data_IF_826147687016
#
_entry.id   IF_826147687016
#
_cell.length_a   1.000
_cell.length_b   1.000
_cell.length_c   1.000
_cell.angle_alpha   90.00
_cell.angle_beta   90.00
_cell.angle_gamma   90.00
#
_symmetry.space_group_name_H-M   'P 1'
#
loop_
_entity.id
_entity.type
_entity.pdbx_description
1 polymer ?
#
# COMPACT_ATOMS: atom_id res chain seq x y z
N UNK A 1 -25.20 -7.91 18.15
CA UNK A 1 -24.65 -6.43 16.75
C UNK A 1 -23.04 -7.21 16.34
N UNK A 2 -22.96 -7.14 14.97
CA UNK A 2 -21.91 -7.75 14.31
C UNK A 2 -20.82 -6.29 14.58
N UNK A 3 -19.86 -6.58 15.60
CA UNK A 3 -18.74 -5.99 15.17
C UNK A 3 -18.12 -5.31 14.65
N UNK A 4 -18.19 -3.87 14.21
CA UNK A 4 -17.48 -2.93 12.82
C UNK A 4 -16.23 -3.80 12.95
N UNK A 5 -15.76 -4.97 12.07
CA UNK A 5 -14.29 -4.98 12.19
C UNK A 5 -13.59 -3.71 12.00
N UNK A 6 -12.73 -2.88 12.71
CA UNK A 6 -12.13 -1.50 12.32
C UNK A 6 -11.07 -2.20 11.05
N UNK A 7 -11.35 -1.51 10.31
CA UNK A 7 -10.62 -1.93 8.82
C UNK A 7 -9.07 -1.61 8.87
N UNK A 8 -8.43 -1.99 8.29
CA UNK A 8 -6.75 -1.87 8.49
C UNK A 8 -6.58 -0.95 7.51
N UNK A 9 -7.39 0.68 7.04
CA UNK A 9 -7.30 1.28 5.88
C UNK A 9 -6.05 1.64 5.40
N UNK A 10 -4.82 2.17 6.26
CA UNK A 10 -3.42 2.21 5.32
C UNK A 10 -3.04 1.62 5.16
N UNK A 11 -3.65 0.13 4.68
CA UNK A 11 -2.68 -0.59 4.21
C UNK A 11 -3.42 -1.35 2.64
N UNK A 12 -4.55 -0.80 2.76
CA UNK A 12 -5.51 -1.27 1.41
C UNK A 12 -5.06 -0.96 -0.22
N UNK A 13 -5.07 -1.23 -0.97
CA UNK A 13 -4.97 -0.91 -2.64
C UNK A 13 -6.40 0.42 -2.23
N UNK A 14 -6.24 1.37 -3.44
CA UNK A 14 -6.91 2.59 -3.50
C UNK A 14 -8.56 1.85 -4.53
N UNK A 15 -8.63 0.74 -5.17
CA UNK A 15 -9.68 -0.38 -5.30
C UNK A 15 -10.25 -0.95 -4.23
N UNK A 16 -9.66 -1.21 -3.31
CA UNK A 16 -10.15 -2.44 -2.05
C UNK A 16 -10.92 -0.93 -0.96
N UNK A 17 -10.31 0.04 -0.50
CA UNK A 17 -10.60 1.42 0.05
C UNK A 17 -11.99 1.92 -0.38
N UNK A 18 -11.90 2.31 -1.71
CA UNK A 18 -13.31 2.45 -2.49
C UNK A 18 -14.29 1.98 -2.81
N UNK A 19 -13.98 0.73 -3.11
CA UNK A 19 -15.17 0.15 -4.31
C UNK A 19 -15.11 -1.53 -2.78
N UNK A 20 -14.56 -2.00 -2.21
CA UNK A 20 -13.87 -2.97 -1.47
C UNK A 20 -13.84 -4.13 -2.19
N UNK A 21 -12.97 -3.78 -3.48
CA UNK A 21 -12.67 -5.02 -4.18
C UNK A 21 -10.86 -5.82 -3.56
N UNK A 22 -11.27 -7.46 -3.43
CA UNK A 22 -10.18 -7.59 -3.10
C UNK A 22 -9.71 -8.72 -4.06
N UNK A 23 -8.42 -8.29 -4.23
CA UNK A 23 -7.79 -9.82 -5.04
C UNK A 23 -6.41 -9.54 -5.21
N UNK A 24 -6.05 -10.65 -5.58
CA UNK A 24 -4.49 -10.72 -5.50
C UNK A 24 -3.21 -9.82 -5.80
N UNK A 25 -3.82 -8.52 -6.73
CA UNK A 25 -3.52 -7.40 -6.90
C UNK A 25 -3.35 -6.59 -5.80
N UNK A 26 -4.74 -6.37 -4.89
CA UNK A 26 -4.79 -5.82 -3.90
C UNK A 26 -4.02 -6.21 -2.90
N UNK A 27 -3.47 -7.10 -2.64
CA UNK A 27 -2.22 -7.91 -2.07
C UNK A 27 -0.89 -7.47 -2.19
N UNK A 28 -0.18 -7.61 -3.42
CA UNK A 28 0.59 -7.10 -4.05
C UNK A 28 0.84 -5.25 -3.80
N UNK A 29 -0.29 -4.87 -3.16
CA UNK A 29 -0.21 -3.53 -3.30
C UNK A 29 0.57 -3.51 -1.56
N UNK A 30 -0.71 -4.49 -1.07
CA UNK A 30 -0.51 -3.77 0.66
C UNK A 30 0.74 -4.69 1.05
N UNK A 31 1.38 -5.62 -0.11
CA UNK A 31 2.91 -6.01 0.12
C UNK A 31 4.06 -4.81 0.65
N UNK A 32 3.59 -3.73 -0.60
CA UNK A 32 4.65 -2.75 -1.03
C UNK A 32 4.59 -2.13 0.48
N UNK A 33 2.91 -1.99 1.09
CA UNK A 33 3.09 -0.88 2.37
C UNK A 33 3.65 -1.78 3.55
N UNK A 34 4.18 -2.88 3.14
CA UNK A 34 4.31 -3.65 4.69
C UNK A 34 6.19 -3.82 4.41
N UNK A 35 6.59 -3.76 2.88
CA UNK A 35 7.79 -3.66 2.86
C UNK A 35 8.52 -1.74 3.23
N UNK A 36 7.43 -1.09 2.77
CA UNK A 36 7.66 0.41 3.65
C UNK A 36 7.50 -0.10 5.19
N UNK A 37 6.70 -0.52 6.24
CA UNK A 37 7.15 -0.42 7.20
C UNK A 37 8.24 -1.45 7.95
N UNK A 38 8.65 -1.95 6.84
CA UNK A 38 9.63 -3.19 7.61
C UNK A 38 11.36 -2.26 7.90
N UNK A 39 11.22 -1.06 6.23
CA UNK A 39 12.60 -0.07 6.33
C UNK A 39 12.22 1.17 7.04
N UNK A 40 10.93 1.65 7.06
CA UNK A 40 10.48 3.07 7.89
C UNK A 40 10.64 2.41 9.68
N UNK A 41 10.57 1.49 9.86
CA UNK A 41 9.82 1.26 11.03
C UNK A 41 8.90 2.06 11.72
N UNK A 42 7.85 2.39 11.26
CA UNK A 42 6.77 3.45 10.82
C UNK A 42 5.20 3.30 10.70
N UNK A 43 3.95 3.31 11.09
CA UNK A 43 2.95 3.04 10.96
C UNK A 43 2.91 3.84 9.51
N UNK A 44 2.16 3.04 7.82
CA UNK A 44 1.74 3.75 6.67
C UNK A 44 1.02 4.76 7.33
N UNK A 45 1.31 6.53 6.86
CA UNK A 45 0.11 7.12 6.73
C UNK A 45 0.29 7.93 8.64
N UNK A 46 1.49 7.31 9.08
CA UNK A 46 1.05 7.84 10.48
C UNK A 46 1.12 9.28 11.08
N UNK A 47 0.31 9.41 12.06
CA UNK A 47 -0.52 10.54 12.42
C UNK A 47 -1.62 11.18 11.33
N UNK A 48 -2.18 10.07 10.30
CA UNK A 48 -3.78 10.55 9.91
C UNK A 48 -4.37 9.69 10.36
N UNK A 49 -5.77 9.94 10.42
CA UNK A 49 -6.96 9.28 10.10
C UNK A 49 -6.86 8.28 8.95
N UNK A 50 -8.19 7.26 9.06
CA UNK A 50 -8.47 6.41 8.26
C UNK A 50 -9.14 7.55 7.07
N UNK A 51 -9.53 8.08 7.39
CA UNK A 51 -10.38 9.43 6.40
C UNK A 51 -9.39 9.88 5.22
N UNK A 52 -8.28 10.96 6.13
CA UNK A 52 -7.19 11.65 5.23
C UNK A 52 -6.62 10.24 4.39
N UNK A 53 -6.06 8.88 5.43
CA UNK A 53 -5.26 8.07 4.47
C UNK A 53 -5.99 7.48 3.35
N UNK A 54 -7.59 7.42 3.32
CA UNK A 54 -8.22 6.88 2.14
C UNK A 54 -8.06 7.77 0.83
N UNK A 55 -8.18 9.25 1.39
CA UNK A 55 -7.74 10.39 0.32
C UNK A 55 -6.86 10.40 -0.45
N UNK A 56 -5.74 9.92 0.68
CA UNK A 56 -3.92 10.02 0.13
C UNK A 56 -3.84 8.72 -0.71
N UNK A 57 -4.62 7.67 -0.60
CA UNK A 57 -4.29 6.63 -1.39
C UNK A 57 -5.35 6.65 -2.61
N UNK A 58 -6.27 6.82 -2.76
CA UNK A 58 -6.95 7.64 -4.19
C UNK A 58 -6.35 8.69 -5.17
N UNK A 59 -5.69 9.63 -3.65
CA UNK A 59 -4.63 10.79 -5.10
C UNK A 59 -3.42 9.88 -5.75
N UNK A 60 -3.42 8.71 -4.99
CA UNK A 60 -2.28 8.00 -5.44
C UNK A 60 -0.68 9.03 -4.60
N UNK A 61 -1.26 9.43 -3.53
CA UNK A 61 0.04 9.83 -2.60
C UNK A 61 0.75 8.17 -2.14
N UNK A 62 1.93 8.72 -1.90
CA UNK A 62 2.82 7.82 -1.58
C UNK A 62 3.57 7.46 -0.23
N UNK A 63 3.66 6.41 0.67
CA UNK A 63 4.83 6.61 1.81
C UNK A 63 6.09 6.95 1.31
N UNK A 64 7.10 7.74 1.78
CA UNK A 64 8.30 8.34 1.56
C UNK A 64 9.45 7.13 2.39
N UNK A 65 9.93 6.45 1.70
CA UNK A 65 11.00 5.53 2.30
C UNK A 65 12.55 6.02 2.41
N UNK A 66 12.44 5.68 3.70
CA UNK A 66 13.86 6.32 4.61
C UNK A 66 15.08 6.49 3.72
N UNK A 67 16.14 7.67 3.92
CA UNK A 67 17.17 7.78 2.83
C UNK A 67 17.77 6.30 2.72
N UNK A 68 18.07 5.91 3.93
CA UNK A 68 18.68 4.53 4.08
C UNK A 68 18.13 3.13 3.23
N UNK A 69 17.05 3.22 3.03
CA UNK A 69 16.70 2.41 2.40
C UNK A 69 17.29 1.58 1.08
N UNK A 70 17.64 0.51 0.60
CA UNK A 70 17.96 0.33 -0.94
C UNK A 70 17.56 0.87 -2.09
N UNK A 71 17.84 2.35 -2.51
CA UNK A 71 17.09 2.52 -3.24
C UNK A 71 16.42 1.79 -4.57
N UNK A 72 17.36 0.89 -5.14
CA UNK A 72 16.37 -0.32 -6.21
C UNK A 72 15.07 -0.42 -5.68
N UNK A 73 15.27 -1.03 -4.15
CA UNK A 73 13.80 -1.62 -3.59
C UNK A 73 12.63 -0.41 -3.35
N UNK A 74 13.33 0.84 -2.80
CA UNK A 74 12.14 2.01 -2.64
C UNK A 74 12.06 2.51 -4.22
N UNK A 75 12.39 2.40 -5.18
CA UNK A 75 11.67 2.96 -6.59
C UNK A 75 11.31 1.59 -7.05
N UNK A 76 11.07 -0.08 -6.66
CA UNK A 76 10.42 -0.76 -7.08
C UNK A 76 9.39 -0.66 -6.80
N UNK A 77 9.44 -0.57 -5.66
CA UNK A 77 7.88 -0.67 -4.68
C UNK A 77 7.25 0.51 -5.28
N UNK A 78 7.61 1.53 -5.19
CA UNK A 78 7.16 2.93 -5.46
C UNK A 78 6.57 3.35 -7.33
N UNK A 79 7.29 2.11 -7.60
CA UNK A 79 7.40 2.30 -9.37
C UNK A 79 6.26 1.15 -10.30
N UNK A 80 5.91 -0.15 -9.34
CA UNK A 80 5.45 -1.43 -9.36
C UNK A 80 4.16 -1.75 -8.71
N UNK A 81 4.64 -1.80 -6.97
CA UNK A 81 3.97 -2.24 -6.25
C UNK A 81 2.31 -1.27 -5.94
N UNK A 82 3.02 -0.16 -5.47
CA UNK A 82 2.23 1.22 -5.76
C UNK A 82 1.15 1.80 -6.79
N UNK A 83 1.09 1.21 -7.92
CA UNK A 83 0.50 1.63 -8.86
C UNK A 83 -0.81 1.65 -8.52
N UNK A 84 -1.57 2.37 -9.16
CA UNK A 84 -3.42 2.60 -8.84
C UNK A 84 -4.21 1.62 -9.78
N UNK A 85 -3.80 1.62 -10.83
CA UNK A 85 -4.73 0.40 -11.58
C UNK A 85 -4.09 -0.73 -11.28
N UNK A 86 -4.45 -1.95 -10.75
CA UNK A 86 -4.23 -3.18 -9.81
C UNK A 86 -3.69 -4.10 -11.53
N UNK A 87 -3.46 -3.62 -12.80
CA UNK A 87 -3.34 -4.44 -13.64
C UNK A 87 -1.98 -4.26 -13.94
N UNK A 88 -1.90 -2.62 -13.80
CA UNK A 88 -0.60 -2.43 -13.97
C UNK A 88 0.46 -2.86 -12.71
N UNK A 89 0.02 -3.31 -12.00
CA UNK A 89 1.25 -4.00 -10.77
C UNK A 89 1.16 -5.16 -10.98
N UNK A 90 2.52 -6.00 -10.84
CA UNK A 90 2.91 -7.26 -11.20
C UNK A 90 2.03 -8.63 -10.54
N UNK A 91 2.21 -9.94 -10.58
CA UNK A 91 1.93 -10.62 -9.61
C UNK A 91 2.85 -11.01 -8.57
N UNK A 92 2.17 -11.69 -7.60
CA UNK A 92 3.67 -11.70 -6.54
C UNK A 92 4.67 -12.89 -7.18
N UNK A 93 4.62 -13.85 -7.80
CA UNK A 93 5.65 -14.55 -8.26
C UNK A 93 6.37 -13.72 -8.98
N UNK A 94 6.33 -12.69 -9.64
CA UNK A 94 6.81 -11.53 -10.33
C UNK A 94 7.73 -10.44 -9.63
N UNK A 95 7.14 -10.33 -8.01
CA UNK A 95 7.65 -9.77 -7.19
C UNK A 95 9.03 -10.67 -6.73
N UNK A 96 8.89 -11.95 -6.58
CA UNK A 96 9.53 -12.58 -5.90
C UNK A 96 10.96 -13.26 -6.76
N UNK A 97 10.69 -12.55 -7.97
CA UNK A 97 11.73 -13.21 -9.19
C UNK A 97 12.73 -12.26 -9.50
#
# INVERSE_FOLDING_TARGET
MKTLRKLSVHWMAPETVEEFLYSQKSDVYSFGILTYEIFSQKEPYEGYSNQEAKAFILEGRKNDFPPKTPKKLADFVNSKLWNNDPDDRPTMEQVTS
#
